data_IF_772238184059
#
_entry.id   IF_772238184059
#
_cell.length_a   1.000
_cell.length_b   1.000
_cell.length_c   1.000
_cell.angle_alpha   90.00
_cell.angle_beta   90.00
_cell.angle_gamma   90.00
#
_symmetry.space_group_name_H-M   'P 1'
#
loop_
_entity.id
_entity.type
_entity.pdbx_description
1 polymer ?
#
# COMPACT_ATOMS: atom_id res chain seq x y z
N UNK A 1 15.09 -19.64 -34.14
CA UNK A 1 14.02 -18.90 -33.92
C UNK A 1 13.34 -19.25 -32.68
N UNK A 2 14.25 -19.68 -31.74
CA UNK A 2 13.23 -20.20 -30.28
C UNK A 2 13.86 -19.62 -29.31
N UNK A 3 14.66 -18.09 -29.11
CA UNK A 3 15.24 -17.64 -27.80
C UNK A 3 14.11 -16.83 -27.45
N UNK A 4 13.03 -16.74 -27.77
CA UNK A 4 12.39 -15.22 -27.33
C UNK A 4 11.33 -15.75 -26.06
N UNK A 5 11.01 -16.87 -25.88
CA UNK A 5 10.18 -17.60 -25.22
C UNK A 5 10.91 -17.77 -23.82
N UNK A 6 11.99 -18.20 -23.87
CA UNK A 6 12.46 -18.38 -21.92
C UNK A 6 12.59 -17.07 -21.42
N UNK A 7 13.33 -15.95 -22.29
CA UNK A 7 13.13 -14.84 -21.31
C UNK A 7 12.08 -13.83 -20.19
N UNK A 8 10.93 -14.52 -21.16
CA UNK A 8 9.49 -13.98 -20.67
C UNK A 8 9.09 -14.41 -19.50
N UNK A 9 9.41 -16.30 -19.47
CA UNK A 9 8.70 -17.11 -18.91
C UNK A 9 9.36 -16.63 -17.30
N UNK A 10 11.18 -16.42 -17.33
CA UNK A 10 11.60 -16.09 -16.25
C UNK A 10 11.44 -14.94 -15.76
N UNK A 11 10.84 -14.00 -16.55
CA UNK A 11 10.45 -12.55 -15.68
C UNK A 11 9.61 -12.51 -14.89
N UNK A 12 8.25 -14.12 -15.41
CA UNK A 12 7.31 -13.73 -14.31
C UNK A 12 7.22 -14.56 -13.10
N UNK A 13 8.08 -15.43 -13.29
CA UNK A 13 8.91 -16.20 -12.29
C UNK A 13 9.20 -15.30 -11.17
N UNK A 14 10.01 -14.45 -11.35
CA UNK A 14 10.32 -13.44 -10.23
C UNK A 14 9.53 -12.43 -9.78
N UNK A 15 8.49 -12.21 -11.09
CA UNK A 15 7.40 -11.16 -10.26
C UNK A 15 6.48 -11.93 -9.18
N UNK A 16 6.07 -12.99 -9.38
CA UNK A 16 5.40 -13.31 -8.71
C UNK A 16 5.93 -14.51 -7.60
N UNK A 17 7.35 -14.30 -7.99
CA UNK A 17 8.53 -14.80 -6.25
C UNK A 17 8.22 -13.40 -5.41
N UNK A 18 9.04 -12.41 -6.35
CA UNK A 18 8.68 -10.72 -5.05
C UNK A 18 7.55 -10.36 -4.91
N UNK A 19 6.68 -10.73 -5.37
CA UNK A 19 5.25 -10.43 -4.83
C UNK A 19 4.67 -11.45 -3.74
N UNK A 20 4.85 -12.62 -4.08
CA UNK A 20 5.13 -13.45 -2.89
C UNK A 20 5.21 -12.89 -1.59
N UNK A 21 7.00 -12.75 -1.47
CA UNK A 21 7.96 -12.36 -0.56
C UNK A 21 7.29 -11.03 0.20
N UNK A 22 7.19 -9.97 -0.50
CA UNK A 22 6.31 -8.98 -0.17
C UNK A 22 5.01 -9.22 0.77
N UNK A 23 3.98 -10.05 -0.57
CA UNK A 23 2.81 -10.75 0.73
C UNK A 23 3.62 -11.33 1.79
N UNK A 24 4.24 -11.83 2.28
CA UNK A 24 4.60 -12.98 2.90
C UNK A 24 5.38 -11.48 4.33
N UNK A 25 5.96 -10.70 3.90
CA UNK A 25 6.13 -9.37 4.88
C UNK A 25 6.20 -8.90 5.12
N UNK A 26 5.43 -8.27 4.27
CA UNK A 26 4.51 -7.19 4.66
C UNK A 26 2.74 -7.06 5.42
N UNK A 27 2.33 -7.96 5.25
CA UNK A 27 0.79 -8.57 5.35
C UNK A 27 0.72 -9.26 6.95
N UNK A 28 1.73 -10.36 7.34
CA UNK A 28 1.47 -10.79 8.71
C UNK A 28 1.03 -9.65 9.82
N UNK A 29 0.72 -9.87 10.72
CA UNK A 29 0.33 -9.04 12.03
C UNK A 29 0.06 -7.67 11.53
N UNK A 30 -0.64 -6.74 10.34
CA UNK A 30 -1.23 -5.97 10.44
C UNK A 30 -2.12 -5.13 11.17
N UNK A 31 -2.73 -6.06 11.84
CA UNK A 31 -3.60 -6.10 12.99
C UNK A 31 -3.61 -6.71 14.35
N UNK A 32 -2.55 -7.12 14.44
CA UNK A 32 -1.78 -7.80 15.52
C UNK A 32 -1.30 -6.56 16.56
N UNK A 33 -0.67 -5.85 16.06
CA UNK A 33 -0.17 -4.66 17.10
C UNK A 33 -0.77 -3.24 17.30
N UNK A 34 -1.62 -3.18 18.39
CA UNK A 34 -1.98 -1.80 18.40
C UNK A 34 -1.51 -0.69 18.25
N UNK A 35 -1.67 0.18 18.07
CA UNK A 35 -1.65 1.46 17.59
C UNK A 35 -0.36 2.47 18.35
N UNK A 36 1.05 2.15 18.61
CA UNK A 36 1.72 2.31 19.18
C UNK A 36 2.37 3.91 19.49
N UNK A 37 2.40 4.29 18.15
CA UNK A 37 3.20 5.50 18.09
C UNK A 37 1.61 6.82 18.10
N UNK A 38 1.70 7.57 18.43
CA UNK A 38 0.68 9.17 18.25
C UNK A 38 0.72 9.73 16.70
N UNK A 39 1.34 9.33 15.36
CA UNK A 39 1.00 9.42 14.57
C UNK A 39 0.17 8.47 14.00
N UNK A 40 -0.05 7.24 14.25
CA UNK A 40 -0.84 6.68 13.47
C UNK A 40 -2.41 6.39 14.24
N UNK A 41 -2.51 6.77 15.14
CA UNK A 41 -4.27 7.22 15.48
C UNK A 41 -4.47 8.54 14.81
N UNK A 42 -3.24 9.73 14.82
CA UNK A 42 -4.11 10.77 13.95
C UNK A 42 -4.33 10.28 12.51
N UNK A 43 -3.63 9.46 12.04
CA UNK A 43 -4.23 9.03 10.80
C UNK A 43 -5.15 8.72 10.42
N UNK A 44 -5.22 7.78 11.30
CA UNK A 44 -6.82 6.81 11.69
C UNK A 44 -7.81 7.33 11.71
N UNK A 45 -7.90 8.74 12.75
CA UNK A 45 -8.58 9.61 12.84
C UNK A 45 -9.43 10.36 11.70
N UNK A 46 -8.00 11.24 10.94
CA UNK A 46 -8.62 11.03 9.70
C UNK A 46 -9.55 10.60 8.85
N UNK A 47 -8.97 9.01 8.71
CA UNK A 47 -9.57 8.37 7.67
C UNK A 47 -11.28 8.25 8.28
N UNK A 48 -11.35 8.22 9.72
CA UNK A 48 -13.07 7.84 10.39
C UNK A 48 -13.66 9.14 9.98
N UNK A 49 -12.91 10.84 10.02
CA UNK A 49 -13.94 11.95 9.37
C UNK A 49 -14.11 11.71 7.96
N UNK A 50 -13.17 11.29 7.14
CA UNK A 50 -13.87 10.46 5.57
C UNK A 50 -14.84 9.83 5.80
N UNK A 51 -14.89 8.26 6.33
CA UNK A 51 -15.88 7.76 6.43
C UNK A 51 -17.08 8.15 7.44
N UNK A 52 -17.14 8.70 8.11
CA UNK A 52 -17.94 8.63 8.60
C UNK A 52 -19.27 10.47 8.27
N UNK A 53 -18.25 11.01 7.41
CA UNK A 53 -18.53 13.10 7.18
C UNK A 53 -18.84 12.89 5.37
N UNK A 54 -17.83 11.80 4.85
CA UNK A 54 -17.70 12.09 3.26
C UNK A 54 -17.33 13.39 3.08
N UNK A 55 -16.02 13.94 4.05
CA UNK A 55 -15.49 14.70 3.72
C UNK A 55 -13.68 14.27 2.70
N UNK A 56 -14.08 13.87 1.67
CA UNK A 56 -12.78 13.25 0.66
C UNK A 56 -11.65 13.99 0.79
N UNK A 57 -11.95 15.63 0.46
CA UNK A 57 -10.92 16.76 -0.07
C UNK A 57 -10.66 17.23 1.41
N UNK A 58 -11.01 17.33 2.51
CA UNK A 58 -10.09 18.31 3.83
C UNK A 58 -10.55 17.26 5.01
N UNK A 59 -10.16 15.93 5.17
CA UNK A 59 -10.13 15.43 6.36
C UNK A 59 -10.31 15.92 7.55
N UNK A 60 -10.49 16.51 8.35
CA UNK A 60 -10.35 17.07 9.41
C UNK A 60 -10.00 15.74 10.68
N UNK A 61 -8.44 16.65 11.08
CA UNK A 61 -8.03 15.63 12.42
C UNK A 61 -8.77 16.46 13.54
N UNK A 62 -9.96 15.37 14.49
CA UNK A 62 -10.76 15.59 14.98
C UNK A 62 -11.74 16.96 14.91
N UNK A 63 -12.17 17.64 13.98
CA UNK A 63 -13.14 18.40 13.38
C UNK A 63 -12.25 19.32 13.60
N UNK A 64 -10.93 19.94 13.93
CA UNK A 64 -10.11 20.87 13.96
C UNK A 64 -9.00 21.19 13.32
N UNK A 65 -8.25 20.58 12.82
CA UNK A 65 -7.09 20.08 12.18
C UNK A 65 -7.34 20.16 10.75
N UNK A 66 -6.55 20.09 9.90
CA UNK A 66 -6.00 20.10 8.83
C UNK A 66 -5.36 19.20 8.87
N UNK A 67 -4.72 17.61 8.12
CA UNK A 67 -3.76 16.73 7.77
C UNK A 67 -2.83 17.63 7.39
N UNK A 68 -1.62 17.04 7.64
CA UNK A 68 -0.28 18.14 7.07
C UNK A 68 0.50 17.46 5.96
N UNK A 69 -0.53 15.86 5.92
CA UNK A 69 0.22 14.98 4.21
C UNK A 69 -0.99 14.94 3.77
N UNK A 70 -0.40 14.49 2.36
CA UNK A 70 -0.74 14.22 1.40
C UNK A 70 -2.27 13.65 1.52
N UNK A 71 -3.26 13.82 0.71
CA UNK A 71 -4.85 12.54 1.41
C UNK A 71 -4.36 11.68 0.78
N UNK A 72 -3.63 10.88 -0.51
CA UNK A 72 -3.57 9.28 -0.84
C UNK A 72 -3.71 8.44 0.02
N UNK A 73 -2.58 8.16 1.05
CA UNK A 73 -3.00 7.84 1.70
C UNK A 73 -4.09 7.33 3.02
N UNK A 74 -5.05 8.64 3.05
CA UNK A 74 -6.02 8.28 3.87
C UNK A 74 -7.24 7.93 2.95
N UNK A 75 -7.03 8.47 1.42
CA UNK A 75 -8.32 8.15 0.41
C UNK A 75 -7.95 6.43 0.70
N UNK A 76 -6.67 5.85 0.41
CA UNK A 76 -6.72 4.73 0.20
C UNK A 76 -7.12 3.75 1.02
N UNK A 77 -6.73 4.18 2.66
CA UNK A 77 -7.24 3.72 4.06
C UNK A 77 -8.98 3.59 3.52
N UNK A 78 -9.38 4.49 3.40
CA UNK A 78 -10.71 5.07 3.10
C UNK A 78 -11.62 3.85 2.16
N UNK A 79 -10.94 3.79 1.26
CA UNK A 79 -10.76 2.66 0.48
C UNK A 79 -11.24 0.97 0.87
N UNK A 80 -10.14 1.28 1.78
CA UNK A 80 -9.94 -0.25 2.20
C UNK A 80 -11.05 -0.58 3.35
N UNK A 81 -11.29 0.57 4.10
CA UNK A 81 -12.83 0.72 5.03
C UNK A 81 -14.00 -0.39 3.98
N UNK A 82 -14.33 0.73 2.86
CA UNK A 82 -15.36 0.35 2.22
C UNK A 82 -15.33 -0.85 2.12
N UNK A 83 -14.49 -2.22 1.53
CA UNK A 83 -14.60 -3.21 1.19
C UNK A 83 -14.43 -3.92 2.44
N UNK A 84 -13.92 -3.58 3.44
CA UNK A 84 -13.63 -4.33 4.87
C UNK A 84 -14.59 -4.19 5.90
N UNK A 85 -15.43 -3.10 5.71
CA UNK A 85 -16.29 -2.48 6.68
C UNK A 85 -15.77 -2.20 8.26
N UNK A 86 -14.21 -2.37 8.43
CA UNK A 86 -13.83 -2.64 9.58
C UNK A 86 -12.59 -1.25 9.41
N UNK A 87 -12.94 -0.14 10.72
CA UNK A 87 -11.54 0.69 11.00
C UNK A 87 -10.92 0.40 12.14
N UNK A 88 -9.74 -0.89 12.02
CA UNK A 88 -9.10 -1.13 12.36
C UNK A 88 -7.48 -1.17 12.30
N UNK A 89 -6.49 -1.45 12.58
CA UNK A 89 -5.02 -1.16 12.50
C UNK A 89 -4.63 -1.91 11.15
N UNK A 90 -5.31 -2.59 10.88
CA UNK A 90 -4.99 -3.63 9.33
C UNK A 90 -5.34 -2.61 8.44
N UNK A 91 -6.85 -2.51 8.73
CA UNK A 91 -7.45 -1.29 7.12
C UNK A 91 -6.47 -0.24 7.35
N UNK A 92 -5.86 0.95 8.35
CA UNK A 92 -5.27 1.42 8.12
C UNK A 92 -3.47 1.11 7.69
N UNK A 93 -2.92 0.25 7.90
CA UNK A 93 -1.70 -0.50 7.78
C UNK A 93 -1.58 -0.65 6.49
N UNK A 94 -2.91 -1.75 5.86
CA UNK A 94 -2.75 -2.26 4.55
C UNK A 94 -2.59 -1.31 3.84
N UNK A 95 -3.34 0.02 3.39
CA UNK A 95 -2.48 0.76 1.77
C UNK A 95 -0.54 0.65 1.68
N UNK A 96 -0.08 0.83 3.29
CA UNK A 96 1.63 0.88 3.36
C UNK A 96 2.08 -0.16 3.06
N UNK A 97 1.61 -1.50 3.25
CA UNK A 97 1.85 -3.03 3.49
C UNK A 97 1.79 -2.79 1.56
N UNK A 98 0.41 -2.93 0.93
CA UNK A 98 0.21 -2.86 -0.72
C UNK A 98 1.44 -2.24 -1.79
N UNK A 99 1.20 -0.83 -0.98
CA UNK A 99 2.31 -0.22 -1.91
C UNK A 99 4.20 0.07 -1.51
N UNK A 100 4.18 -0.75 -0.77
CA UNK A 100 5.33 -0.98 -0.55
C UNK A 100 5.84 -2.58 -1.62
N UNK A 101 5.06 -2.88 -1.21
CA UNK A 101 5.42 -4.80 -2.15
C UNK A 101 5.04 -4.15 -3.45
N UNK A 102 3.95 -2.82 -4.04
CA UNK A 102 4.22 -2.48 -5.31
C UNK A 102 5.33 -2.01 -5.74
N UNK A 103 6.09 -1.02 -5.03
CA UNK A 103 7.08 -0.66 -5.13
C UNK A 103 8.40 -1.56 -5.42
N UNK A 104 8.55 -2.72 -4.46
CA UNK A 104 9.00 -3.32 -4.79
C UNK A 104 9.61 -4.38 -6.59
N UNK A 105 8.01 -4.31 -7.01
CA UNK A 105 8.04 -4.78 -7.99
C UNK A 105 8.19 -4.01 -9.25
N UNK A 106 7.89 -2.72 -9.15
CA UNK A 106 8.17 -1.84 -9.87
C UNK A 106 9.67 -0.84 -9.71
N UNK A 107 10.61 -0.98 -8.89
CA UNK A 107 11.90 -1.26 -9.00
C UNK A 107 12.60 -2.13 -9.80
N UNK A 108 11.89 -3.57 -9.94
CA UNK A 108 12.52 -4.52 -10.31
C UNK A 108 12.27 -4.41 -11.76
N UNK A 109 10.84 -3.98 -12.11
CA UNK A 109 10.74 -3.91 -13.74
C UNK A 109 11.56 -3.04 -14.44
N UNK A 110 11.50 -1.78 -13.55
CA UNK A 110 12.35 -0.56 -13.92
C UNK A 110 14.18 -1.08 -14.47
N UNK A 111 14.10 -1.71 -13.34
CA UNK A 111 15.66 -2.12 -13.01
C UNK A 111 16.18 -3.23 -14.42
N UNK A 112 14.94 -3.90 -14.43
CA UNK A 112 15.16 -4.90 -15.97
C UNK A 112 15.18 -3.79 -17.50
N UNK A 113 14.64 -2.90 -17.55
CA UNK A 113 14.18 -2.50 -18.59
C UNK A 113 15.37 -1.05 -18.19
N UNK A 114 16.20 -0.66 -17.69
CA UNK A 114 16.87 0.00 -17.75
C UNK A 114 18.29 -0.20 -17.90
N UNK A 115 18.66 -1.04 -16.99
CA UNK A 115 19.97 -2.44 -16.94
C UNK A 115 19.98 -4.01 -18.21
N UNK A 116 18.84 -4.24 -18.21
CA UNK A 116 18.52 -5.24 -19.34
C UNK A 116 19.56 -4.70 -20.81
N UNK A 117 20.98 -5.01 -20.92
CA UNK A 117 21.64 -5.00 -21.71
C UNK A 117 21.05 -5.35 -23.40
N UNK A 118 20.64 -4.44 -24.44
CA UNK A 118 20.19 -5.02 -25.13
C UNK A 118 21.26 -5.86 -26.06
N UNK A 119 21.15 -7.45 -25.95
CA UNK A 119 22.05 -8.40 -26.81
C UNK A 119 22.23 -8.51 -28.18
#
# INVERSE_FOLDING_TARGET
MEAKTTTCSSSALHIVFLGLLGGVLYFPYLGQVPFFDKGEPREALAVQDIVQRGEWLFPLKRATAIPSKPPLFHWSAALTYQVTGRLDEATIRFPSAFYATLGVLLIYVLGRKLFAAPA
#
